data_IF_771283866488
#
_entry.id   IF_771283866488
#
_cell.length_a   1.000
_cell.length_b   1.000
_cell.length_c   1.000
_cell.angle_alpha   90.00
_cell.angle_beta   90.00
_cell.angle_gamma   90.00
#
_symmetry.space_group_name_H-M   'P 1'
#
loop_
_entity.id
_entity.type
_entity.pdbx_description
1 polymer ?
#
# COMPACT_ATOMS: atom_id res chain seq x y z
N UNK A 1 -5.22 2.47 -3.36
CA UNK A 1 -5.99 1.17 -4.08
C UNK A 1 -6.82 1.00 -2.71
N UNK A 2 -8.14 0.54 -2.88
CA UNK A 2 -9.03 0.71 -1.92
C UNK A 2 -9.65 -0.87 -1.83
N UNK A 3 -9.57 -1.75 -0.50
CA UNK A 3 -10.47 -2.85 -0.91
C UNK A 3 -11.01 -3.29 0.33
N UNK A 4 -12.71 -4.08 0.10
CA UNK A 4 -13.02 -4.28 1.37
C UNK A 4 -14.31 -5.32 0.92
N UNK A 5 -14.15 -5.38 2.23
CA UNK A 5 -15.48 -7.10 2.20
C UNK A 5 -16.84 -6.84 2.29
N UNK A 6 -17.20 -5.87 2.05
CA UNK A 6 -18.53 -5.44 2.53
C UNK A 6 -19.46 -6.33 3.39
N UNK A 7 -19.01 -6.93 4.45
CA UNK A 7 -19.42 -7.77 5.12
C UNK A 7 -19.77 -7.00 6.06
N UNK A 8 -21.62 -7.25 7.23
CA UNK A 8 -21.84 -6.22 7.85
C UNK A 8 -21.54 -6.32 9.31
N UNK A 9 -21.25 -7.75 9.57
CA UNK A 9 -21.02 -7.98 10.85
C UNK A 9 -19.25 -8.16 11.23
N UNK A 10 -18.22 -8.25 10.51
CA UNK A 10 -16.83 -8.16 10.50
C UNK A 10 -16.31 -7.44 8.79
N UNK A 11 -16.60 -6.04 9.07
CA UNK A 11 -16.23 -5.65 7.78
C UNK A 11 -14.25 -5.36 8.24
N UNK A 12 -14.08 -6.30 6.90
CA UNK A 12 -12.23 -5.96 6.70
C UNK A 12 -12.29 -5.19 5.58
N UNK A 13 -11.30 -3.60 5.92
CA UNK A 13 -11.19 -3.00 4.76
C UNK A 13 -9.88 -2.53 4.83
N UNK A 14 -9.24 -2.63 3.71
CA UNK A 14 -7.60 -2.29 3.43
C UNK A 14 -7.20 -0.85 2.61
N UNK A 15 -7.14 0.12 2.76
CA UNK A 15 -6.21 1.27 1.86
C UNK A 15 -4.94 1.31 1.91
N UNK A 16 -4.66 1.81 0.61
CA UNK A 16 -3.26 1.96 0.04
C UNK A 16 -3.29 3.54 -0.42
N UNK A 17 -2.26 3.96 -0.13
CA UNK A 17 -1.76 5.63 -0.80
C UNK A 17 -0.54 5.53 -1.29
N UNK A 18 -0.28 5.43 -3.01
CA UNK A 18 1.09 5.79 -3.24
C UNK A 18 0.77 7.28 -3.82
N UNK A 19 2.58 7.62 -4.15
CA UNK A 19 2.84 8.54 -4.45
C UNK A 19 4.29 8.56 -4.99
N UNK A 20 4.79 8.53 -6.31
CA UNK A 20 6.03 8.83 -6.69
C UNK A 20 6.10 10.25 -7.26
N UNK A 21 7.40 10.90 -6.82
CA UNK A 21 7.19 11.33 -7.77
C UNK A 21 9.19 11.68 -8.34
N UNK A 22 9.28 11.88 -9.37
CA UNK A 22 10.58 12.05 -10.12
C UNK A 22 11.75 13.18 -9.26
N UNK A 23 12.82 12.24 -8.76
CA UNK A 23 14.28 12.61 -8.42
C UNK A 23 15.22 12.82 -9.33
N UNK A 24 15.64 11.59 -10.26
CA UNK A 24 16.59 12.09 -11.04
C UNK A 24 15.58 11.06 -12.60
N UNK A 25 16.09 11.67 -13.66
CA UNK A 25 16.06 10.92 -14.98
C UNK A 25 15.59 9.68 -15.03
N UNK A 26 16.16 8.53 -14.58
CA UNK A 26 16.26 7.52 -14.29
C UNK A 26 15.20 6.77 -13.26
N UNK A 27 15.39 7.45 -12.24
CA UNK A 27 15.03 7.33 -10.45
C UNK A 27 13.82 8.09 -10.07
N UNK A 28 12.58 7.30 -9.97
CA UNK A 28 11.46 8.35 -8.85
C UNK A 28 11.75 7.50 -7.52
N UNK A 29 11.78 9.00 -6.84
CA UNK A 29 11.37 8.37 -5.34
C UNK A 29 9.83 7.82 -5.00
N UNK A 30 9.49 7.00 -4.10
CA UNK A 30 8.14 7.19 -4.09
C UNK A 30 7.73 6.43 -2.23
N UNK A 31 6.51 6.64 -2.08
CA UNK A 31 6.37 6.82 -0.85
C UNK A 31 4.16 6.05 -0.91
N UNK A 32 4.59 4.88 -0.09
CA UNK A 32 3.70 4.08 0.23
C UNK A 32 2.94 3.83 1.63
N UNK A 33 1.71 4.31 1.64
CA UNK A 33 0.71 3.82 3.21
C UNK A 33 0.12 3.42 2.89
N UNK A 34 0.12 2.33 3.75
CA UNK A 34 -1.05 1.07 4.22
C UNK A 34 -1.76 1.12 4.91
N UNK A 35 -2.84 0.82 5.06
CA UNK A 35 -4.27 0.69 6.20
C UNK A 35 -4.66 -0.24 6.26
N UNK A 36 -5.07 -1.49 6.66
CA UNK A 36 -6.20 -2.09 6.70
C UNK A 36 -5.56 -3.71 6.86
N UNK A 37 -6.57 -4.61 6.55
CA UNK A 37 -6.29 -6.11 7.14
C UNK A 37 -6.12 -6.95 5.63
N UNK A 38 -4.66 -7.64 5.46
CA UNK A 38 -4.44 -8.83 4.86
C UNK A 38 -3.58 -7.80 3.78
N UNK A 39 -2.45 -7.04 4.10
CA UNK A 39 -1.33 -6.49 3.61
C UNK A 39 -0.65 -7.99 3.08
N UNK A 40 -0.55 -9.31 3.73
CA UNK A 40 0.01 -10.65 3.37
C UNK A 40 -1.14 -11.49 3.74
N UNK A 41 -0.89 -12.53 2.86
CA UNK A 41 -1.13 -13.76 2.87
C UNK A 41 -1.78 -14.36 4.06
N UNK A 42 -0.24 -14.49 4.81
CA UNK A 42 0.42 -14.49 6.43
C UNK A 42 -0.88 -13.39 7.43
N UNK A 43 -1.22 -12.35 7.32
CA UNK A 43 -1.88 -11.67 8.13
C UNK A 43 -2.93 -10.88 7.73
N UNK A 44 -3.65 -11.93 6.80
CA UNK A 44 -4.85 -11.57 6.71
C UNK A 44 -6.15 -11.91 7.54
N UNK A 45 -5.64 -11.80 8.87
CA UNK A 45 -7.11 -11.71 9.51
C UNK A 45 -6.34 -10.30 10.82
N UNK A 46 -5.06 -9.16 10.50
CA UNK A 46 -4.48 -8.66 11.26
C UNK A 46 -4.69 -7.36 10.78
N UNK A 47 -4.90 -6.19 11.54
CA UNK A 47 -5.19 -4.88 11.16
C UNK A 47 -3.66 -4.82 11.09
N UNK A 48 -2.77 -4.19 9.53
CA UNK A 48 -1.78 -3.37 9.47
C UNK A 48 -1.64 -2.07 9.07
N UNK A 49 -0.98 -1.24 10.01
CA UNK A 49 -0.49 -0.21 9.35
C UNK A 49 1.24 0.09 8.55
N UNK A 50 1.20 0.04 8.21
CA UNK A 50 2.63 0.05 7.35
C UNK A 50 2.83 1.46 6.24
N UNK A 51 3.77 2.01 6.93
CA UNK A 51 4.07 3.32 6.13
C UNK A 51 6.32 3.18 5.18
N UNK A 52 6.41 3.39 3.87
CA UNK A 52 7.32 2.37 3.15
C UNK A 52 7.39 3.98 2.25
N UNK A 53 9.23 4.09 2.58
CA UNK A 53 9.56 5.44 1.02
C UNK A 53 10.69 4.14 0.73
N UNK A 54 10.94 5.16 -0.57
CA UNK A 54 12.19 3.86 -1.13
C UNK A 54 12.06 4.56 -3.08
N UNK A 55 13.07 4.17 -3.58
CA UNK A 55 13.04 4.46 -4.75
C UNK A 55 12.42 3.67 -5.90
N UNK A 56 12.35 3.65 -6.93
CA UNK A 56 11.72 2.99 -8.35
C UNK A 56 12.53 3.39 -9.25
N UNK A 57 13.44 2.41 -10.19
CA UNK A 57 14.19 3.13 -11.23
C UNK A 57 13.44 2.35 -12.42
N UNK A 58 12.94 3.92 -12.86
CA UNK A 58 11.71 3.49 -14.08
C UNK A 58 12.76 2.94 -15.08
N UNK A 59 12.16 2.21 -15.94
CA UNK A 59 12.64 1.22 -17.19
C UNK A 59 12.25 2.19 -18.45
N UNK A 60 13.35 1.98 -18.98
CA UNK A 60 13.71 2.93 -20.29
C UNK A 60 12.59 2.94 -21.42
#
# INVERSE_FOLDING_TARGET
MFRNNFRFNENRSALQFEVSFPLIEHINGYIQYFSGYGESLIDYNHFTNRIGVGVIVKAW
#
